data_IF_529907274082
#
_entry.id   IF_529907274082
#
_cell.length_a   1.000
_cell.length_b   1.000
_cell.length_c   1.000
_cell.angle_alpha   90.00
_cell.angle_beta   90.00
_cell.angle_gamma   90.00
#
_symmetry.space_group_name_H-M   'P 1'
#
loop_
_entity.id
_entity.type
_entity.pdbx_description
1 polymer ?
#
# COMPACT_ATOMS: atom_id res chain seq x y z
N UNK A 1 -35.97 5.69 67.19
CA UNK A 1 -35.94 6.73 65.99
C UNK A 1 -34.37 7.14 66.08
N UNK A 2 -33.41 7.04 64.64
CA UNK A 2 -33.51 6.06 63.21
C UNK A 2 -32.29 6.02 62.57
N UNK A 3 -32.23 5.42 61.81
CA UNK A 3 -30.68 5.00 61.19
C UNK A 3 -31.25 5.81 59.81
N UNK A 4 -30.47 6.97 59.19
CA UNK A 4 -29.83 7.46 57.83
C UNK A 4 -28.66 6.81 57.46
N UNK A 5 -28.21 5.83 56.93
CA UNK A 5 -27.51 5.82 56.04
C UNK A 5 -27.49 6.28 54.81
N UNK A 6 -26.46 7.10 54.29
CA UNK A 6 -26.57 7.41 53.03
C UNK A 6 -25.74 6.99 52.07
N UNK A 7 -26.50 6.30 51.16
CA UNK A 7 -25.22 5.65 49.93
C UNK A 7 -26.24 6.05 48.70
N UNK A 8 -25.57 6.97 48.01
CA UNK A 8 -25.86 7.06 46.79
C UNK A 8 -24.64 6.55 46.32
N UNK A 9 -24.42 5.39 45.33
CA UNK A 9 -25.14 5.33 43.91
C UNK A 9 -24.21 5.98 43.09
N UNK A 10 -23.06 5.67 42.20
CA UNK A 10 -22.69 5.94 41.59
C UNK A 10 -23.04 5.07 39.88
N UNK A 11 -23.98 5.91 39.16
CA UNK A 11 -25.06 5.27 38.21
C UNK A 11 -24.88 6.44 36.69
N UNK A 12 -23.98 7.08 36.63
CA UNK A 12 -23.99 8.06 35.51
C UNK A 12 -22.61 7.30 34.69
N UNK A 13 -21.75 6.96 34.89
CA UNK A 13 -20.75 6.90 33.73
C UNK A 13 -20.67 5.59 33.18
N UNK A 14 -21.57 4.46 33.60
CA UNK A 14 -21.26 2.87 32.58
C UNK A 14 -21.86 3.40 31.06
N UNK A 15 -23.09 3.77 31.13
CA UNK A 15 -23.83 4.01 29.39
C UNK A 15 -22.63 4.70 28.35
N UNK A 16 -22.00 5.34 28.96
CA UNK A 16 -21.25 6.65 27.81
C UNK A 16 -20.20 5.36 27.25
N UNK A 17 -19.49 4.57 28.41
CA UNK A 17 -18.02 3.79 27.94
C UNK A 17 -19.26 2.47 27.19
N UNK A 18 -19.99 1.65 27.44
CA UNK A 18 -20.65 0.80 26.55
C UNK A 18 -21.38 1.05 25.21
N UNK A 19 -21.84 2.65 25.07
CA UNK A 19 -21.49 3.47 23.73
C UNK A 19 -20.37 3.77 22.83
N UNK A 20 -19.23 3.78 23.30
CA UNK A 20 -18.16 4.14 22.67
C UNK A 20 -17.26 2.82 22.54
N UNK A 21 -17.47 1.44 23.07
CA UNK A 21 -17.09 0.31 23.22
C UNK A 21 -17.69 -0.21 22.08
N UNK A 22 -19.14 -0.31 21.83
CA UNK A 22 -20.16 -0.70 20.84
C UNK A 22 -19.75 0.12 19.69
N UNK A 23 -19.52 0.74 19.34
CA UNK A 23 -18.97 1.84 18.31
C UNK A 23 -17.80 1.71 17.56
N UNK A 24 -16.97 1.63 18.25
CA UNK A 24 -15.34 0.87 18.67
C UNK A 24 -15.41 -0.44 18.13
N UNK A 25 -16.86 -1.23 18.51
CA UNK A 25 -16.96 -2.48 17.76
C UNK A 25 -17.42 -2.95 16.39
N UNK A 26 -18.56 -1.67 16.48
CA UNK A 26 -19.22 -1.66 15.44
C UNK A 26 -18.36 -1.34 14.05
N UNK A 27 -17.11 0.04 13.96
CA UNK A 27 -16.35 0.63 13.42
C UNK A 27 -15.82 -0.50 12.69
N UNK A 28 -15.12 -1.48 13.78
CA UNK A 28 -13.99 -2.49 13.58
C UNK A 28 -14.96 -3.61 13.01
N UNK A 29 -15.82 -3.88 12.51
CA UNK A 29 -16.64 -5.38 12.37
C UNK A 29 -17.03 -4.59 10.50
N UNK A 30 -17.51 -3.22 10.36
CA UNK A 30 -17.44 -2.18 8.89
C UNK A 30 -15.95 -2.16 8.31
N UNK A 31 -14.93 -2.24 9.14
CA UNK A 31 -13.32 -2.19 8.41
C UNK A 31 -13.00 -3.60 8.03
N UNK A 32 -13.98 -4.77 8.60
CA UNK A 32 -13.55 -5.70 8.79
C UNK A 32 -14.02 -6.62 6.94
N UNK A 33 -15.24 -5.79 7.29
CA UNK A 33 -16.14 -6.50 6.26
C UNK A 33 -15.95 -5.87 4.60
N UNK A 34 -15.07 -4.34 4.90
CA UNK A 34 -14.57 -3.78 3.18
C UNK A 34 -13.61 -4.69 3.13
N UNK A 35 -12.21 -4.91 4.23
CA UNK A 35 -11.39 -5.77 3.93
C UNK A 35 -11.56 -7.38 3.66
N UNK A 36 -12.38 -7.70 3.78
CA UNK A 36 -12.47 -8.89 2.73
C UNK A 36 -13.53 -8.68 1.47
N UNK A 37 -14.23 -7.88 0.95
CA UNK A 37 -15.21 -7.09 -0.04
C UNK A 37 -14.05 -6.68 -1.09
N UNK A 38 -12.77 -6.02 -0.90
CA UNK A 38 -11.74 -5.85 -1.20
C UNK A 38 -10.87 -6.91 -1.71
N UNK A 39 -10.56 -7.98 -0.73
CA UNK A 39 -9.82 -9.33 -0.96
C UNK A 39 -10.44 -9.75 -2.37
N UNK A 40 -11.88 -9.99 -2.04
CA UNK A 40 -12.97 -10.95 -2.57
C UNK A 40 -13.21 -10.07 -4.13
N UNK A 41 -12.85 -9.02 -4.37
CA UNK A 41 -13.62 -8.23 -5.75
C UNK A 41 -15.05 -8.18 -5.55
N UNK A 42 -15.67 -8.06 -4.29
CA UNK A 42 -16.62 -7.78 -3.92
C UNK A 42 -17.35 -6.39 -3.36
N UNK A 43 -16.60 -5.87 -3.18
CA UNK A 43 -16.71 -4.24 -2.63
C UNK A 43 -17.42 -3.34 -3.90
N UNK A 44 -18.55 -2.70 -3.21
CA UNK A 44 -19.57 -1.94 -4.36
C UNK A 44 -19.18 -1.23 -4.90
N UNK A 45 -18.46 -1.62 -6.25
CA UNK A 45 -18.40 -0.43 -7.01
C UNK A 45 -19.27 -0.24 -8.01
N UNK A 46 -19.62 0.72 -8.82
CA UNK A 46 -20.82 0.35 -10.10
C UNK A 46 -20.57 -0.86 -10.75
N UNK A 47 -19.36 -1.39 -11.67
CA UNK A 47 -19.49 -2.54 -11.88
C UNK A 47 -20.00 -3.75 -11.34
N UNK A 48 -19.20 -3.66 -9.68
CA UNK A 48 -20.06 -4.91 -9.40
C UNK A 48 -21.61 -4.82 -8.80
N UNK A 49 -22.19 -3.28 -8.25
CA UNK A 49 -23.59 -3.50 -8.12
C UNK A 49 -24.70 -3.60 -9.36
N UNK A 50 -24.06 -4.04 -10.43
CA UNK A 50 -25.06 -3.88 -11.20
C UNK A 50 -24.49 -5.35 -12.39
N UNK A 51 -23.63 -6.42 -11.34
CA UNK A 51 -23.66 -7.82 -11.78
C UNK A 51 -25.29 -8.72 -11.79
N UNK A 52 -25.58 -9.11 -11.95
CA UNK A 52 -26.86 -10.27 -12.55
C UNK A 52 -27.87 -8.89 -13.22
N UNK A 53 -27.39 -8.23 -14.35
CA UNK A 53 -28.56 -7.59 -15.28
C UNK A 53 -29.07 -6.36 -14.28
N UNK A 54 -28.81 -5.96 -13.36
CA UNK A 54 -29.62 -4.46 -13.04
C UNK A 54 -29.27 -3.51 -13.64
N UNK A 55 -29.76 -2.54 -13.87
CA UNK A 55 -30.23 -1.09 -14.90
C UNK A 55 -29.36 -0.43 -13.91
N UNK A 56 -28.43 0.51 -14.81
CA UNK A 56 -27.50 1.43 -14.10
C UNK A 56 -26.63 2.29 -14.89
N UNK A 57 -25.59 3.16 -14.40
CA UNK A 57 -24.61 3.57 -15.41
C UNK A 57 -23.45 3.00 -14.38
N UNK A 58 -22.42 2.43 -15.02
CA UNK A 58 -21.04 1.22 -15.06
C UNK A 58 -19.99 2.71 -15.12
N UNK A 59 -20.32 3.73 -15.30
CA UNK A 59 -18.69 4.49 -15.35
C UNK A 59 -18.76 4.85 -14.07
N UNK A 60 -17.07 5.13 -14.41
CA UNK A 60 -16.26 5.51 -12.64
C UNK A 60 -17.37 7.08 -12.39
N UNK A 61 -17.48 6.72 -11.04
CA UNK A 61 -18.30 8.02 -10.24
C UNK A 61 -17.42 9.23 -10.42
N UNK A 62 -15.78 8.94 -10.75
CA UNK A 62 -14.98 10.45 -10.44
C UNK A 62 -14.46 10.48 -11.81
N UNK A 63 -13.93 9.75 -13.06
CA UNK A 63 -13.56 10.28 -14.02
C UNK A 63 -14.08 9.67 -14.78
N UNK A 64 -15.16 9.41 -15.41
CA UNK A 64 -16.43 9.13 -16.05
C UNK A 64 -15.94 8.01 -16.84
N UNK A 65 -14.85 7.28 -16.20
CA UNK A 65 -14.18 5.70 -17.53
C UNK A 65 -14.97 4.83 -17.24
N UNK A 66 -15.39 4.21 -18.43
CA UNK A 66 -16.78 3.36 -18.93
C UNK A 66 -16.68 2.11 -17.44
N UNK A 67 -16.05 1.47 -17.35
CA UNK A 67 -16.47 0.49 -16.55
C UNK A 67 -15.31 0.90 -14.46
N UNK A 68 -16.18 1.71 -14.10
CA UNK A 68 -15.92 1.52 -12.49
C UNK A 68 -16.02 0.04 -11.89
N UNK A 69 -14.54 -0.96 -11.53
CA UNK A 69 -13.94 -1.65 -11.10
C UNK A 69 -12.72 -1.25 -10.40
N UNK A 70 -12.63 -2.22 -9.74
CA UNK A 70 -11.84 -1.98 -8.38
C UNK A 70 -10.39 -1.57 -8.94
N UNK A 71 -10.04 -2.68 -10.10
CA UNK A 71 -8.94 -2.39 -10.89
C UNK A 71 -8.74 -1.07 -11.24
N UNK A 72 -9.89 -0.43 -11.57
CA UNK A 72 -9.72 0.97 -12.26
C UNK A 72 -9.70 2.01 -11.04
N UNK A 73 -10.30 1.85 -9.68
CA UNK A 73 -10.36 2.61 -8.94
C UNK A 73 -8.96 2.28 -8.03
N UNK A 74 -8.05 1.08 -8.03
CA UNK A 74 -7.04 0.91 -7.34
C UNK A 74 -5.77 1.25 -8.09
N UNK A 75 -5.74 1.12 -9.30
CA UNK A 75 -4.57 1.09 -9.98
C UNK A 75 -4.71 2.05 -11.10
N UNK A 76 -5.64 2.38 -11.50
CA UNK A 76 -6.10 3.34 -12.99
C UNK A 76 -6.46 4.56 -12.87
N UNK A 77 -7.36 5.16 -12.29
CA UNK A 77 -8.24 5.99 -12.19
C UNK A 77 -7.61 7.25 -11.84
N UNK A 78 -7.17 8.30 -12.93
CA UNK A 78 -6.54 9.46 -12.89
C UNK A 78 -7.08 10.36 -11.79
N UNK A 79 -8.04 10.10 -10.94
CA UNK A 79 -8.85 11.24 -9.98
C UNK A 79 -7.96 10.96 -8.93
N UNK A 80 -7.69 9.52 -8.82
CA UNK A 80 -7.34 8.59 -7.17
C UNK A 80 -5.77 8.48 -7.58
N UNK A 81 -5.22 8.90 -8.86
CA UNK A 81 -3.90 8.72 -8.79
C UNK A 81 -2.93 9.45 -7.94
N UNK A 82 -2.80 10.42 -7.12
CA UNK A 82 -2.35 10.56 -5.97
C UNK A 82 -2.70 9.93 -4.70
N UNK A 83 -3.43 9.08 -4.62
CA UNK A 83 -3.65 8.15 -3.65
C UNK A 83 -2.83 6.71 -3.68
N UNK A 84 -2.91 6.57 -5.06
CA UNK A 84 -2.43 5.20 -6.22
C UNK A 84 -0.83 5.13 -5.11
N UNK A 85 -0.32 6.44 -5.41
CA UNK A 85 1.31 7.20 -5.35
C UNK A 85 1.72 6.80 -4.34
N UNK A 86 0.15 7.48 -2.87
CA UNK A 86 0.76 7.31 -1.51
C UNK A 86 0.56 5.71 -1.10
N UNK A 87 -0.22 5.00 -1.65
CA UNK A 87 -0.17 3.41 -1.22
C UNK A 87 1.63 3.12 -1.78
N UNK A 88 1.73 2.85 -2.78
CA UNK A 88 3.18 2.95 -3.53
C UNK A 88 4.27 3.13 -2.11
N UNK A 89 4.30 4.26 -2.47
CA UNK A 89 5.16 4.96 -1.54
C UNK A 89 5.52 5.07 0.03
N UNK A 90 3.86 4.63 0.75
CA UNK A 90 4.15 3.94 2.32
C UNK A 90 4.66 2.71 1.93
N UNK A 91 4.59 1.64 1.24
CA UNK A 91 5.32 0.40 1.08
C UNK A 91 6.93 0.65 0.63
N UNK A 92 7.36 1.53 -0.07
CA UNK A 92 8.81 1.95 0.05
C UNK A 92 9.23 2.56 1.06
N UNK A 93 8.65 3.10 1.97
CA UNK A 93 8.88 3.66 3.37
C UNK A 93 9.19 2.66 3.99
N UNK A 94 8.18 1.74 4.44
CA UNK A 94 8.21 0.65 5.11
C UNK A 94 9.31 0.01 5.24
N UNK A 95 9.78 -0.32 3.99
CA UNK A 95 10.82 -1.31 3.51
C UNK A 95 12.88 -0.82 3.76
N UNK A 96 12.49 0.78 3.32
CA UNK A 96 13.32 1.60 3.79
C UNK A 96 13.59 1.59 5.25
N UNK A 97 12.69 1.96 6.52
CA UNK A 97 12.68 2.05 7.66
C UNK A 97 13.31 0.82 7.77
N UNK A 98 12.66 -0.34 7.71
CA UNK A 98 13.01 -1.64 8.16
C UNK A 98 14.51 -2.05 7.86
N UNK A 99 15.00 -1.69 6.64
CA UNK A 99 16.44 -1.89 6.33
C UNK A 99 17.22 -0.95 7.06
N UNK A 100 16.96 0.19 7.40
CA UNK A 100 17.75 1.28 8.29
C UNK A 100 17.31 0.38 9.58
N UNK A 101 16.32 -0.07 10.23
CA UNK A 101 16.53 -0.82 11.73
C UNK A 101 17.53 -1.78 11.47
N UNK A 102 17.72 -2.33 10.44
CA UNK A 102 18.97 -3.21 10.51
C UNK A 102 19.96 -2.98 10.09
N UNK A 103 20.16 -2.03 10.30
CA UNK A 103 21.70 -0.99 9.92
C UNK A 103 21.85 -0.66 8.65
N UNK A 104 21.78 -0.72 7.49
CA UNK A 104 21.34 -0.51 5.87
C UNK A 104 21.50 0.73 5.60
N UNK A 105 22.27 1.14 5.19
CA UNK A 105 21.85 2.93 4.19
C UNK A 105 21.32 3.11 3.69
N UNK A 106 20.42 3.37 3.57
CA UNK A 106 18.93 3.69 1.85
C UNK A 106 19.07 4.82 1.17
N UNK A 107 18.82 5.19 -0.03
CA UNK A 107 18.67 5.96 -0.65
C UNK A 107 17.63 5.73 -1.33
N UNK A 108 16.53 6.11 -1.29
CA UNK A 108 15.22 6.85 -1.73
C UNK A 108 15.31 7.43 -2.90
N UNK A 109 14.45 7.01 -4.18
CA UNK A 109 14.48 7.88 -5.13
C UNK A 109 15.89 8.07 -6.12
N UNK A 110 16.51 7.48 -5.56
CA UNK A 110 17.95 8.10 -6.16
C UNK A 110 18.48 7.69 -7.61
N UNK A 111 18.68 9.43 -8.30
CA UNK A 111 18.95 9.51 -9.96
C UNK A 111 20.48 9.37 -10.11
N UNK A 112 20.43 7.90 -10.92
CA UNK A 112 21.43 7.18 -11.45
C UNK A 112 21.62 7.53 -13.05
N UNK A 113 22.22 8.78 -12.92
CA UNK A 113 22.74 9.10 -14.51
C UNK A 113 23.79 7.96 -14.83
N UNK A 114 23.33 7.66 -16.36
CA UNK A 114 24.41 6.07 -16.86
C UNK A 114 25.14 6.72 -17.86
N UNK A 115 26.60 5.92 -17.88
CA UNK A 115 27.32 6.63 -19.19
C UNK A 115 26.43 6.76 -20.56
N UNK A 116 25.47 6.26 -20.78
CA UNK A 116 24.72 6.53 -22.21
C UNK A 116 24.19 7.96 -22.11
N UNK A 117 24.17 8.78 -20.55
CA UNK A 117 22.99 9.78 -20.76
C UNK A 117 21.65 9.77 -20.03
N UNK A 118 21.25 8.28 -20.00
CA UNK A 118 19.76 7.85 -19.30
C UNK A 118 19.82 8.25 -18.17
N UNK A 119 19.19 8.24 -17.46
CA UNK A 119 18.83 8.40 -15.89
C UNK A 119 18.04 7.32 -15.50
N UNK A 120 18.20 6.68 -14.23
CA UNK A 120 17.22 5.52 -13.72
C UNK A 120 17.35 6.42 -12.59
N UNK A 121 15.71 5.77 -12.14
CA UNK A 121 15.38 6.59 -10.55
C UNK A 121 14.65 5.21 -9.61
N UNK A 122 15.31 3.76 -9.39
CA UNK A 122 14.89 3.18 -9.01
C UNK A 122 14.67 3.60 -7.60
N UNK A 123 13.42 3.04 -6.88
CA UNK A 123 12.06 3.27 -5.75
C UNK A 123 13.30 3.37 -4.07
N UNK A 124 13.80 2.31 -4.11
CA UNK A 124 15.40 2.05 -3.35
C UNK A 124 16.79 1.51 -3.49
N UNK A 125 17.61 2.25 -3.03
CA UNK A 125 19.40 1.67 -2.96
C UNK A 125 19.46 1.20 -1.58
N UNK A 126 19.66 0.16 -1.25
CA UNK A 126 20.28 -0.21 0.06
C UNK A 126 21.41 -0.73 0.17
N UNK A 127 22.31 -0.50 1.27
CA UNK A 127 23.81 -0.48 0.47
C UNK A 127 24.85 -0.75 2.06
N UNK A 128 25.35 -1.30 2.27
CA UNK A 128 26.39 -1.32 3.55
C UNK A 128 27.22 -0.70 3.53
N UNK A 129 27.74 -0.04 2.95
CA UNK A 129 29.09 0.89 2.40
C UNK A 129 29.90 0.70 1.51
N UNK A 130 30.01 -0.33 1.08
CA UNK A 130 31.08 -0.87 -0.03
C UNK A 130 31.15 -2.43 -0.47
N UNK A 131 30.02 -3.33 0.17
CA UNK A 131 30.32 -4.89 0.50
C UNK A 131 28.73 -5.23 -0.64
N UNK A 132 27.83 -4.77 -0.16
CA UNK A 132 26.91 -5.21 -1.11
C UNK A 132 25.95 -3.69 -1.43
N UNK A 133 25.09 -4.15 -2.43
CA UNK A 133 23.96 -2.86 -2.61
C UNK A 133 22.96 -3.75 -3.54
N UNK A 134 21.41 -3.41 -2.60
CA UNK A 134 20.51 -4.08 -3.31
C UNK A 134 19.62 -2.84 -3.61
N UNK A 135 19.44 -3.33 -5.26
CA UNK A 135 18.27 -2.35 -5.93
C UNK A 135 17.05 -3.04 -5.59
N UNK A 136 15.68 -2.10 -5.27
CA UNK A 136 14.36 -2.47 -4.93
C UNK A 136 13.23 -1.48 -5.72
N UNK A 137 12.65 -1.81 -6.83
CA UNK A 137 11.48 -1.22 -7.44
C UNK A 137 10.39 -1.59 -7.01
N UNK A 138 9.51 -1.20 -6.40
CA UNK A 138 8.47 -1.23 -5.58
C UNK A 138 7.00 -1.72 -7.02
N UNK A 139 6.41 -2.54 -7.27
CA UNK A 139 5.26 -2.63 -8.11
C UNK A 139 4.09 -3.21 -7.77
N UNK A 140 2.72 -2.24 -7.99
CA UNK A 140 1.70 -2.22 -7.29
C UNK A 140 0.78 -3.36 -8.65
N UNK A 141 0.34 -4.71 -8.57
CA UNK A 141 -0.11 -5.20 -9.40
C UNK A 141 -2.06 -5.78 -9.03
N UNK A 142 -2.70 -4.91 -9.98
CA UNK A 142 -4.15 -5.59 -9.86
C UNK A 142 -4.00 -7.26 -9.76
N UNK A 143 -4.56 -8.10 -8.86
CA UNK A 143 -4.32 -9.44 -9.29
C UNK A 143 -5.22 -9.94 -9.83
N UNK A 144 -5.07 -10.82 -10.97
CA UNK A 144 -6.03 -11.22 -12.42
C UNK A 144 -5.69 -13.13 -11.98
N UNK A 145 -6.84 -13.98 -12.75
CA UNK A 145 -6.77 -14.98 -12.85
C UNK A 145 -5.27 -15.77 -13.48
N UNK A 146 -4.27 -14.17 -13.92
CA UNK A 146 -2.98 -15.02 -14.65
C UNK A 146 -2.27 -15.23 -13.59
N UNK A 147 -1.71 -16.71 -13.42
CA UNK A 147 -1.04 -17.12 -12.76
C UNK A 147 0.40 -16.77 -12.52
N UNK A 148 1.13 -15.87 -13.46
CA UNK A 148 2.49 -15.40 -13.35
C UNK A 148 2.45 -13.69 -13.76
N UNK A 149 1.13 -13.22 -13.16
CA UNK A 149 1.46 -11.66 -13.02
C UNK A 149 1.45 -11.36 -12.17
N UNK A 150 2.59 -11.77 -11.45
CA UNK A 150 3.49 -11.20 -10.31
C UNK A 150 4.59 -11.69 -10.49
N UNK A 151 5.33 -12.81 -10.93
CA UNK A 151 6.53 -13.19 -11.69
C UNK A 151 6.99 -11.79 -13.00
N UNK A 152 6.03 -11.46 -13.82
CA UNK A 152 5.89 -10.59 -14.76
C UNK A 152 6.25 -9.30 -14.58
N UNK A 153 5.35 -8.48 -13.49
CA UNK A 153 5.75 -7.40 -12.86
C UNK A 153 7.23 -6.99 -12.26
N UNK A 154 7.22 -8.42 -11.66
CA UNK A 154 9.09 -8.34 -10.72
C UNK A 154 9.86 -8.76 -11.90
N UNK A 155 10.02 -9.48 -12.68
CA UNK A 155 10.85 -9.11 -13.91
C UNK A 155 10.87 -8.41 -14.47
N UNK A 156 9.84 -7.47 -14.93
CA UNK A 156 9.95 -6.09 -15.93
C UNK A 156 10.90 -5.19 -14.72
N UNK A 157 10.73 -5.19 -13.83
CA UNK A 157 11.79 -4.46 -12.43
C UNK A 157 13.07 -4.25 -12.84
N UNK A 158 13.48 -5.75 -12.38
CA UNK A 158 14.73 -6.29 -12.84
C UNK A 158 15.14 -6.24 -14.43
N UNK A 159 14.51 -6.35 -15.05
CA UNK A 159 14.83 -6.13 -16.65
C UNK A 159 15.02 -3.94 -16.56
N UNK A 160 14.90 -3.87 -16.03
CA UNK A 160 14.34 -1.98 -15.98
C UNK A 160 15.95 -1.75 -15.15
N UNK A 161 16.39 -1.93 -13.98
CA UNK A 161 17.21 -1.90 -13.46
C UNK A 161 18.57 -2.84 -13.69
N UNK A 162 18.55 -3.61 -14.36
CA UNK A 162 19.50 -4.48 -14.55
C UNK A 162 20.78 -3.92 -14.49
N UNK A 163 21.09 -2.82 -15.43
CA UNK A 163 22.04 -1.57 -15.70
C UNK A 163 22.56 -1.04 -14.80
N UNK A 164 21.76 -1.17 -13.54
CA UNK A 164 22.47 -0.29 -12.62
C UNK A 164 23.69 -0.98 -11.96
N UNK A 165 23.63 -2.10 -11.90
CA UNK A 165 25.06 -3.40 -11.41
C UNK A 165 26.21 -2.46 -11.54
N UNK A 166 26.52 -2.21 -12.41
CA UNK A 166 28.06 -1.68 -12.79
C UNK A 166 27.87 -0.37 -12.70
N UNK A 167 26.78 0.22 -12.20
CA UNK A 167 26.97 2.01 -11.98
C UNK A 167 27.06 2.28 -10.30
N UNK A 168 26.44 0.96 -9.08
CA UNK A 168 26.79 1.01 -8.32
C UNK A 168 28.07 0.54 -8.07
N UNK A 169 28.86 -0.09 -8.66
CA UNK A 169 30.35 -0.48 -8.38
C UNK A 169 30.81 0.60 -8.84
N UNK A 170 30.54 1.33 -9.70
CA UNK A 170 31.27 2.33 -10.37
C UNK A 170 31.53 3.73 -9.31
N UNK A 171 30.43 4.33 -8.47
CA UNK A 171 29.80 4.82 -7.34
C UNK A 171 30.56 4.34 -5.91
N UNK A 172 31.07 2.86 -6.03
CA UNK A 172 31.59 2.07 -4.86
C UNK A 172 30.52 2.20 -3.98
N UNK A 173 29.18 1.84 -4.32
CA UNK A 173 28.36 1.63 -3.40
C UNK A 173 28.12 0.40 -2.83
N UNK A 174 28.55 -0.92 -3.63
CA UNK A 174 28.81 -2.27 -3.79
C UNK A 174 28.92 -3.20 -4.33
N UNK A 175 30.12 -3.98 -4.26
CA UNK A 175 30.98 -4.78 -5.42
C UNK A 175 29.92 -5.50 -5.89
N UNK A 176 29.14 -6.33 -4.96
CA UNK A 176 27.99 -7.35 -5.32
C UNK A 176 26.61 -6.33 -5.59
N UNK A 177 26.25 -6.41 -6.66
CA UNK A 177 24.73 -5.99 -6.54
C UNK A 177 23.78 -6.84 -6.77
N UNK A 178 22.55 -6.81 -6.17
CA UNK A 178 21.19 -7.72 -6.64
C UNK A 178 20.03 -6.48 -7.00
N UNK A 179 19.47 -6.90 -7.90
CA UNK A 179 18.06 -6.25 -8.28
C UNK A 179 17.08 -7.02 -8.44
N UNK A 180 15.95 -6.35 -7.73
CA UNK A 180 14.73 -6.84 -7.52
C UNK A 180 13.59 -5.87 -7.77
N UNK A 181 12.60 -6.53 -8.31
CA UNK A 181 11.37 -6.29 -8.58
C UNK A 181 10.98 -6.31 -6.77
N UNK A 182 9.57 -5.52 -6.36
CA UNK A 182 9.08 -5.69 -4.74
C UNK A 182 7.47 -5.58 -5.43
N UNK A 183 6.80 -7.15 -5.47
CA UNK A 183 5.21 -6.86 -5.61
C UNK A 183 4.66 -6.83 -4.82
N UNK A 184 3.39 -6.07 -5.02
CA UNK A 184 1.94 -6.33 -4.11
C UNK A 184 0.49 -6.35 -4.64
N UNK A 185 0.33 -6.93 -4.48
CA UNK A 185 -1.46 -7.14 -4.98
C UNK A 185 -2.31 -5.75 -4.43
N UNK A 186 -2.76 -5.35 -5.62
CA UNK A 186 -4.02 -3.88 -5.03
C UNK A 186 -5.03 -4.30 -4.17
N UNK A 187 -5.49 -6.11 -3.97
CA UNK A 187 -6.29 -6.55 -2.80
C UNK A 187 -5.40 -7.45 -1.92
N UNK A 188 -3.97 -6.78 -1.59
CA UNK A 188 -3.55 -7.12 -0.29
C UNK A 188 -2.68 -8.43 -0.44
N UNK A 189 -2.61 -9.49 -1.71
CA UNK A 189 -1.77 -10.27 -2.06
C UNK A 189 -0.15 -10.12 -1.73
N UNK A 190 0.56 -10.83 -0.95
CA UNK A 190 1.95 -10.69 -0.80
C UNK A 190 2.26 -12.14 -1.68
N UNK A 191 3.06 -11.95 -2.96
CA UNK A 191 3.68 -13.44 -3.45
C UNK A 191 5.63 -13.41 -2.92
N UNK A 192 4.77 -14.82 -2.59
CA UNK A 192 6.67 -15.65 -2.14
C UNK A 192 7.98 -14.86 -3.18
N UNK A 193 7.63 -14.33 -4.70
CA UNK A 193 8.60 -13.59 -5.70
C UNK A 193 9.20 -12.89 -4.22
N UNK A 194 9.04 -12.02 -3.69
CA UNK A 194 9.87 -11.06 -2.87
C UNK A 194 10.55 -11.67 -1.72
N UNK A 195 10.67 -12.93 -1.59
CA UNK A 195 11.78 -13.73 -0.53
C UNK A 195 12.99 -12.96 -0.72
N UNK A 196 13.07 -13.41 -1.68
CA UNK A 196 14.99 -12.73 -1.99
C UNK A 196 14.71 -11.91 -1.69
N UNK A 197 14.32 -10.66 -1.68
CA UNK A 197 14.54 -9.23 -1.38
C UNK A 197 14.67 -9.02 0.12
N UNK A 198 13.75 -9.51 0.55
CA UNK A 198 13.88 -9.75 1.94
C UNK A 198 14.90 -10.63 2.67
N UNK A 199 15.28 -12.01 1.90
CA UNK A 199 16.62 -12.52 2.85
C UNK A 199 17.70 -11.53 2.43
N UNK A 200 18.00 -11.03 1.44
CA UNK A 200 19.10 -10.13 1.03
C UNK A 200 19.42 -9.00 2.18
N UNK A 201 17.74 -8.16 1.88
CA UNK A 201 18.15 -7.31 3.56
C UNK A 201 18.22 -7.93 4.93
N UNK A 202 17.87 -8.94 5.10
CA UNK A 202 18.01 -9.76 5.96
C UNK A 202 16.60 -9.66 7.14
N UNK A 203 15.59 -9.11 6.30
CA UNK A 203 14.47 -9.29 7.11
C UNK A 203 13.86 -10.89 7.38
N UNK A 204 13.55 -11.30 8.33
CA UNK A 204 13.49 -12.78 8.51
C UNK A 204 11.73 -13.18 9.14
N UNK A 205 11.08 -11.99 9.11
CA UNK A 205 9.68 -11.79 10.68
C UNK A 205 8.42 -12.17 9.27
N UNK A 206 7.94 -12.96 9.89
CA UNK A 206 6.41 -13.42 8.80
C UNK A 206 5.51 -11.88 9.23
N UNK A 207 5.19 -11.57 10.63
CA UNK A 207 4.63 -10.64 11.21
C UNK A 207 5.18 -9.49 10.24
N UNK A 208 6.23 -8.91 9.61
CA UNK A 208 6.34 -7.67 8.42
C UNK A 208 5.71 -7.86 7.13
N UNK A 209 5.66 -9.21 6.90
CA UNK A 209 5.12 -9.78 5.51
C UNK A 209 3.18 -9.70 5.57
N UNK A 210 3.19 -9.73 6.98
CA UNK A 210 1.61 -10.01 7.47
C UNK A 210 0.96 -8.35 7.59
N UNK A 211 2.42 -7.55 8.05
CA UNK A 211 1.83 -6.07 7.90
C UNK A 211 2.04 -5.36 6.91
N UNK A 212 2.75 -5.45 5.67
CA UNK A 212 2.75 -5.02 4.81
C UNK A 212 1.59 -5.56 3.73
N UNK A 213 0.91 -6.80 4.11
CA UNK A 213 0.17 -6.84 2.97
C UNK A 213 -1.43 -6.63 3.93
N UNK A 214 -1.55 -6.50 5.17
CA UNK A 214 -2.51 -6.16 5.95
C UNK A 214 -2.59 -4.32 5.83
N UNK A 215 -1.94 -3.80 5.88
CA UNK A 215 -1.73 -2.29 5.85
C UNK A 215 -1.95 -1.47 3.98
N UNK A 216 -1.61 -2.47 3.37
CA UNK A 216 -1.96 -2.22 2.05
C UNK A 216 -2.98 -2.28 1.71
N UNK A 217 -3.78 -3.60 1.69
CA UNK A 217 -5.13 -3.73 1.51
C UNK A 217 -6.28 -2.57 2.78
N UNK A 218 -5.77 -1.79 4.04
CA UNK A 218 -6.10 -1.13 4.59
C UNK A 218 -6.20 0.18 3.95
N UNK A 219 -5.10 0.48 3.37
CA UNK A 219 -5.07 1.73 2.52
C UNK A 219 -5.98 1.71 1.09
N UNK A 220 -6.07 0.25 0.27
CA UNK A 220 -6.89 0.31 -0.26
C UNK A 220 -8.39 0.55 -0.21
N UNK A 221 -8.51 -0.17 0.98
CA UNK A 221 -10.04 0.07 2.15
C UNK A 221 -10.51 1.67 1.93
N UNK A 222 -9.34 2.60 2.61
CA UNK A 222 -9.47 4.01 2.91
C UNK A 222 -9.72 4.56 1.51
N UNK A 223 -8.95 4.22 0.87
CA UNK A 223 -9.25 5.16 -0.62
C UNK A 223 -10.95 5.05 -1.11
N UNK A 224 -11.47 3.57 -1.01
CA UNK A 224 -12.44 3.24 -1.32
C UNK A 224 -13.95 3.73 -0.82
N UNK A 225 -13.69 3.57 0.95
CA UNK A 225 -14.87 4.72 1.57
C UNK A 225 -14.44 5.93 1.59
N UNK A 226 -13.98 6.93 0.75
CA UNK A 226 -13.65 7.82 1.00
C UNK A 226 -14.63 8.33 -0.62
N UNK A 227 -15.11 7.26 -0.94
CA UNK A 227 -16.09 7.35 -2.17
C UNK A 227 -17.43 7.29 -1.93
N UNK A 228 -17.88 6.55 -0.60
CA UNK A 228 -19.16 6.37 -0.09
C UNK A 228 -19.55 8.35 0.57
N UNK A 229 -18.84 9.09 1.20
CA UNK A 229 -19.28 10.17 1.33
C UNK A 229 -18.75 11.23 -0.06
N UNK A 230 -19.94 11.92 -0.14
CA UNK A 230 -20.05 12.88 -0.87
C UNK A 230 -19.33 13.95 -0.48
N UNK A 231 -18.13 13.98 -0.93
CA UNK A 231 -17.39 15.61 -0.72
C UNK A 231 -17.07 15.95 -1.58
N UNK A 232 -17.37 17.15 -2.46
CA UNK A 232 -16.86 17.53 -3.64
C UNK A 232 -15.28 18.21 -3.27
N UNK A 233 -14.82 18.97 -2.43
CA UNK A 233 -13.74 19.79 -2.38
C UNK A 233 -12.69 19.21 -1.06
N UNK A 234 -12.68 17.96 -0.97
CA UNK A 234 -11.33 18.01 0.42
C UNK A 234 -9.83 17.73 -0.08
N UNK A 235 -9.73 17.42 -1.90
CA UNK A 235 -8.37 17.06 -2.42
C UNK A 235 -7.90 18.58 -2.81
N UNK A 236 -8.15 19.25 -2.98
CA UNK A 236 -7.28 21.07 -3.22
C UNK A 236 -7.15 21.03 -2.00
N UNK A 237 -7.06 20.74 -0.61
CA UNK A 237 -6.38 20.99 1.44
C UNK A 237 -4.89 20.03 0.99
N UNK A 238 -4.95 19.06 0.38
CA UNK A 238 -3.72 17.94 0.61
C UNK A 238 -2.34 18.57 -0.24
N UNK A 239 -2.69 19.43 -1.41
CA UNK A 239 -1.40 19.41 -2.07
C UNK A 239 -1.03 20.67 -1.52
N UNK A 240 -1.11 21.76 -0.89
CA UNK A 240 -0.68 22.61 0.12
C UNK A 240 0.23 22.71 1.11
N UNK A 241 -0.13 21.34 1.54
CA UNK A 241 0.76 21.12 2.87
C UNK A 241 2.12 20.18 2.50
N UNK A 242 2.89 19.57 1.79
CA UNK A 242 3.45 18.28 1.35
C UNK A 242 3.91 18.60 -0.22
N UNK A 243 3.78 19.81 -0.54
CA UNK A 243 4.84 20.37 -2.06
C UNK A 243 5.71 19.41 -2.35
N UNK A 244 5.63 19.37 -3.70
CA UNK A 244 6.91 18.97 -4.78
C UNK A 244 7.92 18.03 -4.68
#
# INVERSE_FOLDING_TARGET
MGMVARTGIWSETLHGFDSQQQLVEETARHEGKHLEQVRTDTFPTRAALLRGGRSGTQECRLCRFPHETLRHLLSLCPALHGQIIRRHNRIVDLLASKAGEIGWRVRKEFRCRLESGETRVPDLIIHDGGGRAIVVDVAITYETEQPDVFERAYEAKVRKYECLRDYLKAERLGESVSVHGFVLGSRGAFPEINDPVLKDIGIRSWHFKAMLSRRFLQMSVDILCQLGVDTPDRWSILDEQYGT
#
